data_IF_916984306008
#
_entry.id   IF_916984306008
#
_cell.length_a   1.000
_cell.length_b   1.000
_cell.length_c   1.000
_cell.angle_alpha   90.00
_cell.angle_beta   90.00
_cell.angle_gamma   90.00
#
_symmetry.space_group_name_H-M   'P 1'
#
loop_
_entity.id
_entity.type
_entity.pdbx_description
1 polymer ?
#
# COMPACT_ATOMS: atom_id res chain seq x y z
N UNK A 1 22.99 2.94 3.09
CA UNK A 1 22.26 3.83 2.52
C UNK A 1 20.62 3.62 2.74
N UNK A 2 19.76 4.04 2.64
CA UNK A 2 18.45 4.12 2.75
C UNK A 2 18.66 4.25 0.74
N UNK A 3 17.33 3.73 0.13
CA UNK A 3 17.20 3.68 -0.86
C UNK A 3 15.49 4.37 -0.52
N UNK A 4 15.38 5.69 -1.56
CA UNK A 4 13.95 6.60 -1.84
C UNK A 4 13.26 6.58 -3.04
N UNK A 5 11.96 6.20 -3.02
CA UNK A 5 10.90 6.45 -4.13
C UNK A 5 10.41 7.62 -3.77
N UNK A 6 9.63 7.95 -5.26
CA UNK A 6 9.10 9.62 -5.39
C UNK A 6 7.76 8.58 -5.20
N UNK A 7 6.50 9.51 -4.10
CA UNK A 7 5.22 8.94 -4.80
C UNK A 7 4.74 9.72 -5.58
N UNK A 8 4.42 9.47 -6.56
CA UNK A 8 4.00 10.09 -8.04
C UNK A 8 2.55 11.11 -7.77
N UNK A 9 1.51 10.09 -6.36
CA UNK A 9 0.34 10.55 -5.83
C UNK A 9 0.45 11.72 -5.44
N UNK A 10 1.72 12.03 -4.76
CA UNK A 10 1.22 12.91 -4.06
C UNK A 10 2.75 14.02 -4.45
N UNK A 11 3.50 13.91 -5.16
CA UNK A 11 4.55 14.75 -5.37
C UNK A 11 4.06 15.11 -7.15
N UNK A 12 4.88 16.18 -7.92
CA UNK A 12 4.79 16.48 -9.05
C UNK A 12 3.05 17.06 -9.75
N UNK A 13 2.30 17.04 -8.71
CA UNK A 13 0.88 17.30 -8.85
C UNK A 13 0.27 18.15 -9.84
N UNK A 14 0.93 19.39 -10.10
CA UNK A 14 1.19 20.22 -10.92
C UNK A 14 1.09 19.34 -12.35
N UNK A 15 1.53 18.34 -12.92
CA UNK A 15 1.79 17.89 -13.90
C UNK A 15 0.88 16.86 -14.26
N UNK A 16 0.70 16.46 -15.44
CA UNK A 16 -0.26 15.12 -15.62
C UNK A 16 0.72 13.94 -14.94
N UNK A 17 -0.24 12.74 -14.80
CA UNK A 17 0.76 11.71 -14.22
C UNK A 17 1.77 10.81 -15.26
N UNK A 18 1.52 10.73 -16.28
CA UNK A 18 2.77 10.56 -17.20
C UNK A 18 4.01 11.41 -17.13
N UNK A 19 3.83 12.52 -16.74
CA UNK A 19 4.90 13.54 -16.80
C UNK A 19 5.89 13.76 -15.58
N UNK A 20 4.82 13.12 -14.67
CA UNK A 20 5.62 12.74 -12.94
C UNK A 20 6.87 11.62 -12.71
N UNK A 21 6.77 10.91 -13.69
CA UNK A 21 7.91 9.84 -13.99
C UNK A 21 9.49 10.66 -14.24
N UNK A 22 9.36 11.32 -15.57
CA UNK A 22 10.48 12.02 -16.01
C UNK A 22 10.60 13.31 -15.09
N UNK A 23 9.91 13.73 -13.74
CA UNK A 23 10.27 14.87 -13.08
C UNK A 23 10.83 13.90 -11.91
N UNK A 24 10.27 12.78 -11.56
CA UNK A 24 11.28 12.49 -10.46
C UNK A 24 12.20 11.35 -10.93
N UNK A 25 12.91 11.11 -12.05
CA UNK A 25 13.86 10.87 -12.73
C UNK A 25 14.93 11.54 -12.61
N UNK A 26 14.55 13.26 -12.52
CA UNK A 26 15.32 14.74 -13.29
C UNK A 26 15.59 15.25 -11.43
N UNK A 27 14.85 14.70 -10.19
CA UNK A 27 15.13 14.92 -9.13
C UNK A 27 16.21 14.13 -8.62
N UNK A 28 16.73 12.69 -9.75
CA UNK A 28 17.67 11.98 -8.39
C UNK A 28 16.97 10.86 -8.20
N UNK A 29 15.56 10.81 -7.87
CA UNK A 29 14.84 9.06 -7.70
C UNK A 29 15.01 7.99 -8.76
N UNK A 30 15.52 7.21 -8.02
CA UNK A 30 15.88 5.95 -8.72
C UNK A 30 14.00 4.50 -8.99
N UNK A 31 13.73 4.67 -7.87
CA UNK A 31 12.20 4.46 -7.57
C UNK A 31 11.16 5.38 -7.83
N UNK A 32 10.19 4.46 -7.78
CA UNK A 32 8.62 5.45 -7.70
C UNK A 32 7.45 4.74 -6.99
N UNK A 33 6.54 5.19 -6.57
CA UNK A 33 5.12 4.29 -5.87
C UNK A 33 4.34 5.55 -6.18
N UNK A 34 3.02 5.06 -6.37
CA UNK A 34 1.65 5.62 -6.51
C UNK A 34 0.50 4.53 -5.71
N UNK A 35 -0.86 5.04 -5.90
CA UNK A 35 -1.37 4.52 -4.85
C UNK A 35 -2.62 3.59 -5.78
N UNK A 36 -3.33 4.33 -7.42
CA UNK A 36 -3.77 3.32 -7.92
C UNK A 36 -3.19 3.12 -9.43
N UNK A 37 -3.02 2.55 -10.24
CA UNK A 37 -2.65 2.80 -11.52
C UNK A 37 -3.21 2.35 -12.37
N UNK A 38 -4.88 1.93 -12.28
CA UNK A 38 -5.65 1.37 -13.18
C UNK A 38 -6.09 2.08 -14.22
N UNK A 39 -6.10 3.58 -14.30
CA UNK A 39 -6.14 4.43 -15.19
C UNK A 39 -5.74 4.19 -16.74
N UNK A 40 -4.54 3.67 -16.55
CA UNK A 40 -3.34 3.36 -17.38
C UNK A 40 -3.37 2.11 -17.86
N UNK A 41 -2.99 1.91 -19.24
CA UNK A 41 -2.66 0.79 -19.38
C UNK A 41 -1.24 -0.16 -18.43
N UNK A 42 -0.93 -1.19 -18.19
CA UNK A 42 0.31 -1.50 -17.71
C UNK A 42 1.42 -1.43 -18.57
N UNK A 43 1.00 -1.60 -19.16
CA UNK A 43 2.44 -1.48 -20.53
C UNK A 43 2.68 -0.40 -21.03
N UNK A 44 1.71 0.83 -20.53
CA UNK A 44 2.22 2.27 -20.58
C UNK A 44 3.24 2.79 -19.55
N UNK A 45 2.67 2.14 -18.23
CA UNK A 45 3.34 2.56 -17.07
C UNK A 45 5.29 2.07 -17.06
N UNK A 46 4.86 0.66 -17.77
CA UNK A 46 6.10 -0.23 -17.38
C UNK A 46 7.13 0.68 -18.87
N UNK A 47 6.75 1.48 -19.48
CA UNK A 47 7.61 1.62 -20.48
C UNK A 47 8.00 3.32 -19.99
N UNK A 48 7.27 4.12 -19.55
CA UNK A 48 7.64 5.33 -18.78
C UNK A 48 8.63 4.60 -17.71
N UNK A 49 8.50 3.88 -16.78
CA UNK A 49 9.37 3.45 -16.08
C UNK A 49 11.05 3.11 -16.88
N UNK A 50 11.14 2.92 -17.67
CA UNK A 50 11.93 2.38 -18.46
C UNK A 50 12.52 3.53 -19.00
N UNK A 51 12.12 3.96 -19.87
CA UNK A 51 12.55 5.20 -20.32
C UNK A 51 13.10 6.52 -19.20
N UNK A 52 12.35 6.27 -17.91
CA UNK A 52 13.13 7.37 -17.42
C UNK A 52 14.17 6.35 -16.06
N UNK A 53 14.43 5.17 -16.32
CA UNK A 53 15.50 4.68 -15.21
C UNK A 53 14.70 4.35 -14.11
N UNK A 54 13.42 4.35 -13.83
CA UNK A 54 12.93 3.86 -12.47
C UNK A 54 12.76 2.71 -12.30
N UNK A 55 12.58 2.35 -10.93
CA UNK A 55 11.41 0.85 -10.70
C UNK A 55 10.42 1.20 -10.05
N UNK A 56 9.48 0.08 -10.44
CA UNK A 56 8.11 0.37 -9.45
C UNK A 56 8.53 -0.15 -8.05
N UNK A 57 8.03 0.65 -6.98
CA UNK A 57 8.47 -0.06 -5.21
C UNK A 57 7.14 -0.46 -4.68
N UNK A 58 6.05 0.01 -5.29
CA UNK A 58 4.55 -0.04 -4.08
C UNK A 58 3.69 0.54 -5.20
N UNK A 59 2.67 -0.06 -5.14
CA UNK A 59 1.22 0.65 -5.84
C UNK A 59 0.26 -0.41 -4.89
N UNK A 60 -1.15 0.05 -4.78
CA UNK A 60 -1.99 -0.26 -4.02
C UNK A 60 -2.86 -1.23 -4.90
N UNK A 61 -3.55 -2.15 -4.36
CA UNK A 61 -4.72 -3.19 -4.91
C UNK A 61 -6.03 -2.00 -5.21
N UNK A 62 -6.67 -2.24 -6.10
CA UNK A 62 -7.92 -1.52 -6.07
C UNK A 62 -8.83 -1.54 -5.00
N UNK A 63 -9.21 -0.67 -4.28
CA UNK A 63 -9.77 0.07 -3.05
C UNK A 63 -11.20 0.04 -3.25
N UNK A 64 -11.98 -0.56 -4.36
CA UNK A 64 -13.11 -0.13 -4.23
C UNK A 64 -13.66 0.85 -5.36
N UNK A 65 -15.21 1.44 -5.23
CA UNK A 65 -14.93 2.47 -5.50
C UNK A 65 -14.93 3.97 -4.58
N UNK A 66 -13.03 4.48 -5.04
CA UNK A 66 -12.84 5.70 -4.59
C UNK A 66 -13.48 6.71 -4.11
N UNK A 67 -14.16 7.10 -5.18
CA UNK A 67 -14.99 7.92 -5.69
C UNK A 67 -16.37 8.13 -4.67
N UNK A 68 -16.97 7.21 -4.12
CA UNK A 68 -18.02 6.79 -3.64
C UNK A 68 -17.84 6.85 -1.78
N UNK A 69 -16.43 6.86 -1.53
CA UNK A 69 -15.87 6.51 -0.36
C UNK A 69 -15.48 5.60 0.14
N UNK A 70 -15.18 4.04 -0.53
CA UNK A 70 -14.80 3.01 -0.25
C UNK A 70 -13.73 3.06 -0.10
N UNK A 71 -12.39 2.69 1.11
CA UNK A 71 -11.44 2.33 1.20
C UNK A 71 -10.76 1.28 1.57
N UNK A 72 -11.08 0.63 0.55
CA UNK A 72 -10.63 -1.10 -0.08
C UNK A 72 -11.99 -2.32 0.99
N UNK A 73 -11.05 -3.48 0.29
CA UNK A 73 -12.54 -4.33 0.24
C UNK A 73 -11.85 -5.23 1.25
N UNK A 74 -10.92 -5.59 1.54
CA UNK A 74 -9.91 -6.80 2.07
C UNK A 74 -11.19 -7.10 3.13
N UNK A 75 -12.07 -6.17 4.30
CA UNK A 75 -12.32 -6.61 5.27
C UNK A 75 -13.88 -6.87 5.45
N UNK A 76 -14.82 -6.56 4.24
CA UNK A 76 -16.03 -6.32 3.67
C UNK A 76 -16.68 -7.88 3.58
N UNK A 77 -16.77 -8.50 4.65
CA UNK A 77 -18.15 -9.27 4.13
C UNK A 77 -19.10 -9.58 3.15
N UNK A 78 -19.10 -10.72 2.33
CA UNK A 78 -19.95 -10.12 1.11
C UNK A 78 -19.33 -9.89 -0.22
N UNK A 79 -18.01 -9.07 -0.17
CA UNK A 79 -16.92 -8.53 -1.12
C UNK A 79 -15.99 -9.53 -1.41
N UNK A 80 -16.08 -10.63 -1.06
CA UNK A 80 -14.82 -11.21 -0.68
C UNK A 80 -14.51 -11.94 -2.46
N UNK A 81 -15.33 -12.07 -3.53
CA UNK A 81 -15.06 -12.11 -5.17
C UNK A 81 -14.64 -11.35 -5.51
N UNK A 82 -14.89 -9.96 -5.52
CA UNK A 82 -14.45 -8.53 -5.85
C UNK A 82 -13.00 -8.15 -5.14
N UNK A 83 -12.80 -8.48 -4.15
CA UNK A 83 -11.47 -8.65 -3.45
C UNK A 83 -10.88 -9.23 -4.78
N UNK A 84 -10.97 -10.17 -4.64
CA UNK A 84 -9.82 -11.56 -5.21
C UNK A 84 -9.41 -10.80 -6.61
N UNK A 85 -11.00 -10.53 -7.52
CA UNK A 85 -10.71 -10.19 -9.07
C UNK A 85 -9.56 -8.84 -8.41
N UNK A 86 -9.40 -7.68 -7.77
CA UNK A 86 -9.02 -6.94 -7.23
C UNK A 86 -7.48 -7.17 -7.16
N UNK A 87 -6.99 -8.57 -6.69
CA UNK A 87 -6.02 -8.58 -6.07
C UNK A 87 -5.37 -9.39 -7.65
N UNK A 88 -5.82 -10.27 -8.38
CA UNK A 88 -5.34 -10.80 -9.56
C UNK A 88 -5.30 -9.71 -10.31
N UNK A 89 -6.33 -8.80 -10.55
CA UNK A 89 -5.56 -7.35 -11.36
C UNK A 89 -4.46 -6.62 -11.24
N UNK A 90 -4.27 -6.58 -9.87
CA UNK A 90 -2.83 -5.79 -9.09
C UNK A 90 -2.12 -6.55 -9.00
N UNK A 91 -1.84 -7.80 -9.49
CA UNK A 91 -0.79 -8.93 -9.71
C UNK A 91 -0.41 -9.21 -11.01
N UNK A 92 -1.44 -8.98 -12.19
CA UNK A 92 -1.26 -8.89 -13.33
C UNK A 92 -0.11 -7.29 -13.69
N UNK A 93 -0.49 -6.14 -13.04
CA UNK A 93 -0.19 -4.89 -13.17
C UNK A 93 1.46 -5.23 -12.59
N UNK A 94 1.49 -5.89 -11.23
CA UNK A 94 2.39 -6.21 -10.41
C UNK A 94 4.23 -6.82 -11.35
N UNK A 95 3.21 -7.60 -12.31
CA UNK A 95 4.41 -8.43 -13.28
C UNK A 95 4.77 -8.15 -13.90
N UNK A 96 3.51 -7.14 -14.87
CA UNK A 96 4.25 -6.11 -15.99
C UNK A 96 5.00 -4.99 -15.83
N UNK A 97 4.84 -4.17 -14.62
CA UNK A 97 5.55 -3.43 -14.04
C UNK A 97 6.98 -3.89 -12.75
N UNK A 98 7.07 -4.89 -12.89
CA UNK A 98 8.37 -5.89 -12.28
C UNK A 98 8.21 -5.37 -10.38
N UNK A 99 6.73 -4.88 -10.10
CA UNK A 99 6.66 -4.42 -8.72
C UNK A 99 6.69 -5.95 -7.78
N UNK A 100 7.76 -5.60 -6.99
CA UNK A 100 7.67 -6.34 -5.78
C UNK A 100 7.03 -6.40 -4.42
N UNK A 101 5.79 -5.58 -4.78
CA UNK A 101 4.77 -5.05 -3.22
C UNK A 101 3.49 -4.90 -4.08
N UNK A 102 2.58 -5.33 -3.17
CA UNK A 102 0.94 -4.33 -3.73
C UNK A 102 0.85 -4.24 -2.00
N UNK A 103 0.21 -2.72 -1.16
CA UNK A 103 -0.50 -2.57 -0.86
C UNK A 103 -2.02 -3.14 -0.66
N UNK A 104 -2.59 -3.90 0.03
CA UNK A 104 -3.83 -3.82 0.13
C UNK A 104 -4.81 -3.01 1.33
N UNK A 105 -5.71 -2.25 1.13
CA UNK A 105 -6.45 -1.75 2.16
C UNK A 105 -7.60 -2.36 2.75
N UNK A 106 -7.43 -2.27 4.04
CA UNK A 106 -8.81 -2.69 4.94
C UNK A 106 -10.35 -2.76 4.61
N UNK A 107 -10.73 -1.40 4.47
CA UNK A 107 -11.87 -1.15 4.34
C UNK A 107 -12.08 -0.41 5.89
N UNK A 108 -13.47 0.55 5.26
CA UNK A 108 -14.23 1.72 6.28
C UNK A 108 -15.31 0.43 6.83
N UNK A 109 -15.26 -0.38 8.24
CA UNK A 109 -15.98 -1.49 9.19
C UNK A 109 -15.08 -0.87 9.95
N UNK A 110 -16.39 -1.45 11.72
CA UNK A 110 -16.15 -1.68 12.81
C UNK A 110 -15.39 -3.19 12.86
N UNK A 111 -14.35 -3.02 13.52
CA UNK A 111 -13.84 -4.32 14.48
C UNK A 111 -14.57 -4.82 15.02
N UNK A 112 -15.30 -6.22 14.40
CA UNK A 112 -16.13 -7.36 14.79
C UNK A 112 -15.39 -8.74 14.61
N UNK A 113 -15.96 -9.59 14.86
CA UNK A 113 -15.75 -10.59 14.57
C UNK A 113 -15.50 -11.09 13.27
N UNK A 114 -16.85 -11.10 12.89
CA UNK A 114 -16.83 -11.33 11.49
C UNK A 114 -16.21 -10.80 9.92
N UNK A 115 -15.73 -9.28 10.75
CA UNK A 115 -14.50 -8.35 9.50
C UNK A 115 -13.60 -8.44 9.96
N UNK A 116 -12.87 -9.25 11.29
CA UNK A 116 -12.00 -10.22 11.44
C UNK A 116 -11.36 -11.04 10.34
N UNK A 117 -12.58 -11.94 11.02
CA UNK A 117 -12.59 -13.60 10.01
C UNK A 117 -12.47 -13.01 8.34
N UNK A 118 -13.35 -12.10 7.83
CA UNK A 118 -13.60 -12.19 6.30
C UNK A 118 -11.92 -11.57 6.12
N UNK A 119 -11.66 -10.64 7.15
CA UNK A 119 -10.11 -10.36 6.66
C UNK A 119 -8.71 -11.04 6.56
N UNK A 120 -8.89 -11.87 7.61
CA UNK A 120 -7.86 -12.89 7.84
C UNK A 120 -7.66 -13.96 6.71
N UNK A 121 -9.32 -14.41 6.07
CA UNK A 121 -9.10 -15.30 5.05
C UNK A 121 -9.08 -14.70 3.78
N UNK A 122 -8.76 -13.04 3.54
CA UNK A 122 -9.01 -12.78 1.77
C UNK A 122 -7.60 -12.54 2.24
N UNK A 123 -6.66 -12.07 3.30
CA UNK A 123 -5.43 -11.78 3.41
C UNK A 123 -4.73 -12.73 3.11
N UNK A 124 -5.11 -14.61 3.42
CA UNK A 124 -4.57 -15.34 3.44
C UNK A 124 -4.54 -16.23 2.15
N UNK A 125 -6.02 -15.71 1.44
CA UNK A 125 -5.82 -16.00 -0.03
C UNK A 125 -4.76 -15.03 -0.42
N UNK A 126 -4.70 -13.66 -0.44
CA UNK A 126 -4.17 -13.04 -1.39
C UNK A 126 -2.78 -13.38 -1.18
N UNK A 127 -1.88 -13.15 -0.18
CA UNK A 127 -0.42 -13.91 -0.14
C UNK A 127 -0.49 -14.95 -0.34
N UNK A 128 -1.33 -16.03 -0.75
CA UNK A 128 -0.68 -17.40 -1.62
C UNK A 128 -1.00 -17.15 -3.01
N UNK A 129 -1.79 -16.11 -3.33
CA UNK A 129 -1.40 -16.27 -5.02
C UNK A 129 -0.56 -14.92 -5.49
N UNK A 130 0.07 -14.00 -4.22
CA UNK A 130 0.78 -13.35 -4.48
C UNK A 130 2.21 -14.17 -4.51
N UNK A 131 2.15 -15.07 -3.98
CA UNK A 131 3.77 -15.55 -3.21
C UNK A 131 3.77 -16.46 -4.55
N UNK A 132 2.67 -17.31 -5.50
CA UNK A 132 3.21 -17.28 -7.14
C UNK A 132 3.98 -16.87 -8.13
N UNK A 133 3.25 -15.14 -7.68
CA UNK A 133 3.74 -14.29 -8.26
C UNK A 133 4.99 -13.30 -7.65
N UNK A 134 5.49 -13.78 -6.98
CA UNK A 134 7.26 -13.63 -6.11
C UNK A 134 7.33 -11.96 -5.42
N UNK A 135 5.30 -11.89 -5.35
CA UNK A 135 4.82 -10.45 -4.81
C UNK A 135 4.83 -10.40 -3.62
N UNK A 136 5.22 -9.34 -2.87
CA UNK A 136 4.61 -9.48 -1.29
C UNK A 136 3.38 -8.52 -1.32
N UNK A 137 2.67 -9.28 -0.37
CA UNK A 137 1.28 -7.98 0.16
C UNK A 137 1.63 -7.63 1.61
N UNK A 138 1.55 -6.34 1.70
CA UNK A 138 1.11 -5.02 2.70
C UNK A 138 0.14 -4.74 2.75
N UNK A 139 0.05 -4.31 4.05
CA UNK A 139 -0.99 -3.49 5.22
C UNK A 139 -0.36 -2.76 5.52
N UNK A 140 -0.88 -1.50 6.19
CA UNK A 140 -0.81 -0.59 6.55
C UNK A 140 -1.58 -0.10 7.92
N UNK A 141 -1.45 0.82 8.85
CA UNK A 141 -2.01 1.41 9.87
C UNK A 141 -2.05 2.68 9.58
N UNK A 142 -3.26 3.21 9.57
CA UNK A 142 -4.04 4.23 8.91
C UNK A 142 -4.72 4.90 10.25
N UNK A 143 -4.67 6.38 10.54
CA UNK A 143 -5.00 7.22 11.67
C UNK A 143 -5.95 7.92 11.24
N UNK A 144 -6.93 7.27 12.56
CA UNK A 144 -8.21 7.72 12.56
C UNK A 144 -8.60 8.76 12.52
N UNK A 145 -8.19 9.73 12.21
CA UNK A 145 -8.58 11.71 12.31
C UNK A 145 -8.31 12.19 11.01
N UNK A 146 -7.43 10.75 9.85
CA UNK A 146 -7.63 11.58 8.29
C UNK A 146 -8.45 10.22 8.08
N UNK A 147 -8.90 9.19 8.40
CA UNK A 147 -9.45 8.00 7.66
C UNK A 147 -10.55 7.80 8.97
N UNK A 148 -11.44 8.38 9.17
CA UNK A 148 -12.68 7.68 10.54
C UNK A 148 -12.67 6.66 9.72
N UNK A 149 -12.95 5.62 10.78
CA UNK A 149 -13.73 4.15 10.24
C UNK A 149 -12.82 2.99 9.61
N UNK A 150 -11.34 3.35 9.39
CA UNK A 150 -10.82 2.60 9.07
C UNK A 150 -10.77 1.28 9.68
N UNK A 151 -10.34 0.27 9.38
CA UNK A 151 -10.64 -1.25 10.03
C UNK A 151 -9.36 -1.16 10.77
N UNK A 152 -8.04 -0.83 10.41
CA UNK A 152 -6.66 -1.02 10.34
C UNK A 152 -6.32 0.33 11.35
N UNK A 153 -6.84 0.84 12.30
CA UNK A 153 -6.61 1.99 12.87
C UNK A 153 -5.12 2.15 13.86
N UNK A 154 -4.62 0.80 14.37
CA UNK A 154 -4.14 0.30 15.26
C UNK A 154 -2.69 -0.40 14.96
N UNK A 155 -1.68 -0.10 15.25
CA UNK A 155 -0.55 -1.17 15.22
C UNK A 155 -0.44 -2.30 15.94
N UNK A 156 -1.32 -2.68 17.08
CA UNK A 156 -1.70 -4.46 18.21
C UNK A 156 -2.39 -5.00 16.71
N UNK A 157 -3.26 -4.32 16.20
CA UNK A 157 -4.03 -5.18 15.01
C UNK A 157 -3.41 -5.58 14.15
N UNK A 158 -2.43 -4.99 13.87
CA UNK A 158 -1.42 -5.30 12.45
C UNK A 158 -0.50 -6.40 12.93
N UNK A 159 0.32 -6.10 14.12
CA UNK A 159 0.70 -7.22 14.92
C UNK A 159 0.25 -8.48 14.82
N UNK A 160 -0.92 -8.56 15.45
CA UNK A 160 -2.14 -9.59 15.41
C UNK A 160 -1.94 -10.36 14.28
N UNK A 161 -2.35 -9.72 13.26
CA UNK A 161 -2.44 -10.19 12.06
C UNK A 161 -1.06 -10.98 11.41
N UNK A 162 -0.08 -9.62 11.32
CA UNK A 162 1.47 -10.48 10.87
C UNK A 162 1.35 -11.89 11.54
N UNK A 163 1.16 -11.97 12.76
CA UNK A 163 1.36 -13.49 13.74
C UNK A 163 0.55 -14.55 13.38
N UNK A 164 -0.38 -14.26 12.56
CA UNK A 164 -1.47 -15.08 11.89
C UNK A 164 -1.06 -15.30 10.91
N UNK A 165 -0.55 -14.22 9.93
CA UNK A 165 -0.09 -14.52 8.37
C UNK A 165 1.37 -13.95 8.07
N UNK A 166 2.42 -15.19 8.38
CA UNK A 166 3.73 -14.22 8.20
C UNK A 166 4.22 -14.42 7.15
N UNK A 167 3.91 -14.42 5.91
CA UNK A 167 3.77 -13.84 4.54
C UNK A 167 3.48 -12.27 4.23
N UNK A 168 2.28 -11.84 5.52
CA UNK A 168 1.96 -10.29 4.98
C UNK A 168 3.05 -9.87 5.45
N UNK A 169 3.51 -8.17 5.06
CA UNK A 169 4.29 -7.40 5.32
C UNK A 169 3.44 -6.12 5.86
N UNK A 170 4.38 -5.26 6.54
CA UNK A 170 3.35 -4.28 7.50
C UNK A 170 4.12 -3.32 6.89
N UNK A 171 3.37 -2.13 5.82
CA UNK A 171 3.92 -0.91 5.54
C UNK A 171 4.00 0.29 6.52
N UNK A 172 5.31 0.77 7.05
CA UNK A 172 5.54 1.64 8.23
C UNK A 172 5.24 3.18 7.39
N UNK A 173 4.33 4.12 7.35
CA UNK A 173 4.01 5.38 7.13
C UNK A 173 4.33 6.04 8.76
N UNK A 174 5.39 6.60 8.88
CA UNK A 174 5.52 7.30 9.97
C UNK A 174 4.69 8.47 10.13
N UNK A 175 4.11 9.00 9.37
CA UNK A 175 3.33 10.16 9.55
C UNK A 175 1.83 9.32 10.33
N UNK A 176 1.28 8.56 10.01
CA UNK A 176 0.33 7.54 10.22
C UNK A 176 0.75 7.04 12.07
N UNK A 177 1.96 6.64 12.04
CA UNK A 177 2.66 5.81 12.74
C UNK A 177 2.27 7.04 14.26
N UNK A 178 2.97 8.27 13.61
CA UNK A 178 3.03 9.24 14.75
C UNK A 178 1.62 10.12 15.71
N UNK A 179 1.08 9.58 14.50
CA UNK A 179 -0.38 10.00 15.58
C UNK A 179 -1.10 8.70 15.68
N UNK A 180 -0.81 7.64 15.18
CA UNK A 180 -1.49 6.41 16.14
C UNK A 180 -0.51 6.48 17.63
N UNK A 181 0.73 6.49 17.37
CA UNK A 181 1.60 5.87 19.00
C UNK A 181 2.36 7.08 19.61
N UNK A 182 2.67 7.60 18.56
CA UNK A 182 4.18 8.79 18.75
C UNK A 182 5.05 7.81 18.64
N UNK A 183 6.76 8.60 19.08
CA UNK A 183 8.11 8.24 19.49
C UNK A 183 7.98 7.13 18.75
N UNK A 184 8.48 7.87 17.52
CA UNK A 184 9.02 6.57 16.45
C UNK A 184 10.33 5.90 16.09
N UNK A 185 10.87 6.88 16.85
CA UNK A 185 12.22 6.15 17.50
C UNK A 185 12.75 4.76 17.84
N UNK A 186 11.52 4.50 18.99
CA UNK A 186 10.90 3.12 19.61
C UNK A 186 10.95 2.58 18.92
N UNK A 187 9.80 3.34 18.09
CA UNK A 187 8.86 1.87 17.65
C UNK A 187 9.61 1.49 16.15
N UNK A 188 10.73 2.38 15.32
CA UNK A 188 11.43 1.70 14.78
C UNK A 188 12.31 0.83 14.88
N UNK A 189 12.85 1.32 16.18
CA UNK A 189 13.92 0.10 16.89
C UNK A 189 13.42 -1.17 16.87
N UNK A 190 12.30 -1.31 17.30
CA UNK A 190 11.23 -2.42 17.52
C UNK A 190 11.09 -2.81 16.61
N UNK A 191 10.56 -2.20 15.51
CA UNK A 191 9.77 -3.09 14.00
C UNK A 191 10.77 -3.55 13.24
N UNK A 192 12.39 -2.62 12.73
CA UNK A 192 12.76 -3.07 11.44
C UNK A 192 13.47 -4.25 12.29
N UNK A 193 14.29 -4.26 13.82
CA UNK A 193 15.58 -5.64 13.15
C UNK A 193 14.12 -6.70 13.62
N UNK A 194 13.19 -7.17 13.69
CA UNK A 194 12.29 -8.02 13.90
C UNK A 194 12.17 -8.88 12.32
N UNK A 195 12.55 -8.11 11.62
CA UNK A 195 13.18 -8.20 9.60
C UNK A 195 11.86 -8.74 9.28
N UNK A 196 10.72 -8.85 9.60
CA UNK A 196 9.65 -9.09 8.83
C UNK A 196 8.90 -7.97 7.63
N UNK A 197 9.80 -6.36 8.14
CA UNK A 197 9.44 -5.62 7.20
C UNK A 197 10.25 -4.84 6.23
N UNK A 198 9.73 -4.77 5.22
CA UNK A 198 10.50 -3.84 4.11
C UNK A 198 9.65 -2.46 4.67
N UNK A 199 10.70 -1.88 5.39
CA UNK A 199 10.43 -0.45 5.69
C UNK A 199 10.41 0.40 4.34
N UNK A 200 9.32 1.11 3.82
CA UNK A 200 9.26 2.18 2.74
C UNK A 200 8.57 3.11 3.64
N UNK A 201 9.30 3.95 3.98
CA UNK A 201 9.29 5.24 4.74
C UNK A 201 8.71 5.77 3.09
N UNK A 202 7.56 6.17 3.23
CA UNK A 202 6.54 6.92 2.69
C UNK A 202 6.22 8.11 3.70
N UNK A 203 7.23 9.42 2.90
CA UNK A 203 7.14 10.82 3.45
C UNK A 203 5.92 11.52 2.64
N UNK A 204 4.95 11.48 3.12
CA UNK A 204 3.62 11.85 2.78
C UNK A 204 3.73 13.26 3.43
N UNK A 205 3.45 14.19 2.44
CA UNK A 205 3.34 15.94 2.85
C UNK A 205 1.96 15.92 2.71
N UNK A 206 1.86 16.24 4.54
CA UNK A 206 0.20 16.73 4.22
C UNK A 206 0.05 17.66 3.45
N UNK A 207 -0.95 17.71 2.49
CA UNK A 207 -1.77 19.13 2.31
C UNK A 207 -2.22 19.85 3.87
N UNK A 208 -2.25 21.38 3.34
CA UNK A 208 -2.70 22.22 4.36
C UNK A 208 -4.24 21.82 3.99
N UNK A 209 -5.18 21.55 5.32
CA UNK A 209 -6.59 21.64 5.28
C UNK A 209 -7.16 22.88 4.52
N UNK A 210 -8.31 23.27 3.60
CA UNK A 210 -8.34 24.38 3.41
C UNK A 210 -9.72 24.52 4.55
#
# INVERSE_FOLDING_TARGET
>A
MPRFAANLSFLYTDLPFPERFAAAARDGFRAVEYLFPYEHEAETLARLLKENGLQQALFNAPPGNWEAGERGLAALPGREAEFLQGIERALQYARTLHCPRIHVMAGLKPVTADTLACWQQNLQRATTLAAQAGVQILIEPINSRDMPGYLLDSLDTAEALLEHNPALKLQLDLYHLQIIRGDLSVLLHRLIPTSRLPACPTATNPTPAK
#
